data_IF_065552124809
#
_entry.id   IF_065552124809
#
_cell.length_a   1.000
_cell.length_b   1.000
_cell.length_c   1.000
_cell.angle_alpha   90.00
_cell.angle_beta   90.00
_cell.angle_gamma   90.00
#
_symmetry.space_group_name_H-M   'P 1'
#
loop_
_entity.id
_entity.type
_entity.pdbx_description
1 polymer ?
#
# COMPACT_ATOMS: atom_id res chain seq x y z
N UNK A 1 -1.06 12.80 71.14
CA UNK A 1 -1.75 13.21 69.90
C UNK A 1 -0.98 14.40 69.42
N UNK A 2 -0.80 13.90 68.14
CA UNK A 2 -0.47 14.98 67.23
C UNK A 2 -0.04 16.54 67.14
N UNK A 3 0.85 16.99 66.77
CA UNK A 3 1.99 16.38 65.23
C UNK A 3 2.45 17.28 64.68
N UNK A 4 3.74 17.28 63.76
CA UNK A 4 4.23 17.46 62.34
C UNK A 4 4.51 19.26 62.62
N UNK A 5 5.87 19.30 62.94
CA UNK A 5 7.29 19.25 61.92
C UNK A 5 6.97 19.88 60.60
N UNK A 6 8.05 21.51 60.59
CA UNK A 6 8.45 22.18 59.33
C UNK A 6 8.87 21.12 58.39
N UNK A 7 9.47 21.70 57.20
CA UNK A 7 10.53 21.55 56.61
C UNK A 7 9.89 21.94 54.91
N UNK A 8 11.25 22.99 54.04
CA UNK A 8 10.93 23.43 53.12
C UNK A 8 11.50 22.45 52.01
N UNK A 9 10.64 22.03 50.49
CA UNK A 9 11.55 22.17 49.62
C UNK A 9 13.12 21.78 49.57
N UNK A 10 13.25 20.73 49.27
CA UNK A 10 14.71 20.45 47.81
C UNK A 10 14.47 19.79 46.78
N UNK A 11 14.61 20.59 45.31
CA UNK A 11 14.34 19.72 43.91
C UNK A 11 15.65 18.94 44.15
N UNK A 12 15.54 17.61 43.44
CA UNK A 12 16.28 16.99 43.27
C UNK A 12 16.24 15.79 41.89
N UNK A 13 16.44 16.86 40.67
CA UNK A 13 16.51 16.15 39.29
C UNK A 13 17.19 14.64 39.11
N UNK A 14 16.75 13.47 39.11
CA UNK A 14 17.53 12.60 38.37
C UNK A 14 16.45 11.48 38.07
N UNK A 15 16.73 11.25 36.80
CA UNK A 15 16.30 9.47 36.51
C UNK A 15 15.06 9.20 36.54
N UNK A 16 14.47 9.73 35.17
CA UNK A 16 13.14 8.21 34.86
C UNK A 16 13.09 8.58 33.18
N UNK A 17 13.91 7.40 32.43
CA UNK A 17 13.79 7.64 31.07
C UNK A 17 12.38 6.99 30.59
N UNK A 18 11.96 8.69 29.78
CA UNK A 18 11.00 8.92 28.97
C UNK A 18 10.51 7.11 28.55
N UNK A 19 9.38 6.87 29.08
CA UNK A 19 8.64 5.35 28.45
C UNK A 19 8.68 5.73 26.74
N UNK A 20 9.53 4.88 26.28
CA UNK A 20 9.80 4.66 24.66
C UNK A 20 8.78 3.78 25.07
N UNK A 21 7.26 4.30 24.53
CA UNK A 21 5.74 3.76 24.20
C UNK A 21 6.37 2.66 23.14
N UNK A 22 6.69 1.63 23.27
CA UNK A 22 6.68 0.52 22.38
C UNK A 22 5.24 -0.15 22.80
N UNK A 23 4.43 0.65 21.79
CA UNK A 23 3.54 0.55 21.43
C UNK A 23 3.20 -0.80 20.83
N UNK A 24 3.46 -2.06 20.92
CA UNK A 24 3.25 -3.17 21.08
C UNK A 24 1.49 -3.34 20.04
N UNK A 25 1.90 -3.31 18.79
CA UNK A 25 0.42 -3.12 17.74
C UNK A 25 -0.14 -4.55 17.79
N UNK A 26 -0.95 -4.25 18.70
CA UNK A 26 -1.76 -5.57 19.59
C UNK A 26 -2.79 -5.96 17.87
N UNK A 27 -2.27 -6.90 17.14
CA UNK A 27 -3.00 -7.38 16.05
C UNK A 27 -2.28 -7.41 15.24
N UNK A 28 -1.09 -7.84 15.14
CA UNK A 28 0.20 -8.05 14.08
C UNK A 28 -0.36 -9.75 13.71
N UNK A 29 -1.18 -9.90 12.70
CA UNK A 29 -1.42 -10.57 12.10
C UNK A 29 -0.16 -11.29 11.56
N UNK A 30 0.40 -11.79 11.64
CA UNK A 30 1.85 -13.43 11.11
C UNK A 30 1.73 -13.12 9.80
N UNK A 31 2.60 -13.02 8.66
CA UNK A 31 2.53 -13.48 7.68
C UNK A 31 2.75 -15.21 7.57
N UNK A 32 1.62 -15.97 7.24
CA UNK A 32 1.88 -17.25 7.26
C UNK A 32 3.28 -17.93 6.24
N UNK A 33 4.06 -17.01 5.77
CA UNK A 33 5.34 -17.44 4.98
C UNK A 33 6.24 -16.74 5.82
N UNK A 34 7.78 -17.01 5.29
CA UNK A 34 8.69 -15.73 6.37
C UNK A 34 9.59 -15.58 4.27
N UNK A 35 9.94 -13.86 4.42
CA UNK A 35 10.62 -13.49 3.70
C UNK A 35 12.49 -13.67 4.05
N UNK A 36 12.69 -14.37 3.03
CA UNK A 36 14.46 -13.99 3.33
C UNK A 36 15.59 -13.72 2.65
N UNK A 37 16.47 -14.09 2.63
CA UNK A 37 17.52 -13.92 1.11
C UNK A 37 17.18 -12.70 0.11
N UNK A 38 17.04 -13.30 -0.72
CA UNK A 38 16.88 -13.18 -2.35
C UNK A 38 14.85 -13.22 -2.55
N UNK A 39 14.37 -13.71 -1.37
CA UNK A 39 13.10 -13.65 -1.40
C UNK A 39 12.16 -14.05 -2.50
N UNK A 40 13.19 -15.43 -2.84
CA UNK A 40 12.71 -16.24 -4.43
C UNK A 40 11.50 -17.09 -3.71
N UNK A 41 10.57 -17.69 -4.84
CA UNK A 41 9.64 -17.77 -4.67
C UNK A 41 7.98 -17.30 -4.31
N UNK A 42 8.37 -16.00 -4.24
CA UNK A 42 7.01 -15.03 -4.00
C UNK A 42 7.16 -14.01 -5.07
N UNK A 43 5.41 -13.49 -4.73
CA UNK A 43 5.50 -12.75 -5.80
C UNK A 43 6.04 -11.54 -5.25
N UNK A 44 6.70 -10.70 -6.16
CA UNK A 44 7.53 -9.21 -5.22
C UNK A 44 6.37 -7.81 -6.17
N UNK A 45 5.97 -7.34 -5.55
CA UNK A 45 5.29 -5.98 -6.38
C UNK A 45 5.80 -4.76 -5.79
N UNK A 46 6.24 -3.86 -6.30
CA UNK A 46 6.99 -2.89 -6.10
C UNK A 46 6.46 -2.02 -6.91
N UNK A 47 6.67 -0.62 -6.47
CA UNK A 47 5.80 0.37 -7.32
C UNK A 47 7.06 1.68 -7.67
N UNK A 48 6.76 2.81 -8.73
CA UNK A 48 7.14 4.07 -8.73
C UNK A 48 6.46 4.93 -9.17
N UNK A 49 7.09 5.73 -9.82
CA UNK A 49 6.19 6.70 -10.30
C UNK A 49 5.59 6.49 -12.09
N UNK A 50 6.44 5.43 -12.83
CA UNK A 50 5.53 4.69 -13.90
C UNK A 50 4.64 3.82 -13.53
N UNK A 51 4.70 3.38 -12.31
CA UNK A 51 3.40 2.99 -11.98
C UNK A 51 4.03 1.31 -10.98
N UNK A 52 3.20 0.52 -10.87
CA UNK A 52 3.63 -0.67 -10.55
C UNK A 52 4.22 -1.85 -11.39
N UNK A 53 5.10 -2.83 -10.94
CA UNK A 53 6.37 -3.46 -11.34
C UNK A 53 6.05 -5.26 -10.37
N UNK A 54 6.61 -5.86 -11.22
CA UNK A 54 6.79 -6.69 -10.67
C UNK A 54 8.39 -7.84 -10.62
N UNK A 55 8.63 -8.20 -9.57
CA UNK A 55 9.74 -8.88 -9.59
C UNK A 55 9.67 -10.52 -9.07
N UNK A 56 10.62 -11.51 -9.61
CA UNK A 56 10.51 -12.55 -9.09
C UNK A 56 11.30 -13.04 -8.13
N UNK A 57 13.16 -11.49 -7.70
CA UNK A 57 13.75 -11.66 -6.79
C UNK A 57 14.07 -10.34 -6.25
N UNK A 58 14.13 -10.34 -5.25
CA UNK A 58 15.36 -8.73 -4.37
C UNK A 58 15.82 -7.89 -5.16
N UNK A 59 16.52 -8.74 -6.37
CA UNK A 59 18.04 -7.85 -6.78
C UNK A 59 17.64 -7.17 -8.24
N UNK A 60 15.69 -8.02 -8.20
CA UNK A 60 14.97 -6.83 -9.79
C UNK A 60 14.73 -5.63 -9.22
N UNK A 61 14.55 -5.47 -8.01
CA UNK A 61 13.88 -4.00 -7.75
C UNK A 61 14.96 -3.00 -6.85
N UNK A 62 14.90 -1.99 -7.39
CA UNK A 62 15.82 -1.07 -7.12
C UNK A 62 15.81 -0.60 -5.65
N UNK A 63 17.30 -0.76 -5.04
CA UNK A 63 17.38 -0.53 -3.90
C UNK A 63 16.45 0.95 -2.82
N UNK A 64 16.37 2.04 -3.38
CA UNK A 64 15.18 3.11 -3.01
C UNK A 64 14.13 2.04 -2.90
N UNK A 65 13.79 1.20 -3.67
CA UNK A 65 12.37 0.64 -4.11
C UNK A 65 11.81 -0.30 -2.74
N UNK A 66 13.11 -1.14 -2.03
CA UNK A 66 12.92 -1.96 -0.94
C UNK A 66 11.88 -1.91 0.25
N UNK A 67 11.89 -0.64 0.58
CA UNK A 67 11.08 -0.59 2.04
C UNK A 67 9.88 -0.76 2.44
N UNK A 68 9.08 -0.55 0.71
CA UNK A 68 7.26 -0.77 0.76
C UNK A 68 7.05 -1.83 -0.84
N UNK A 69 7.60 -3.35 -0.25
CA UNK A 69 7.27 -3.95 -1.20
C UNK A 69 6.47 -4.99 -1.26
N UNK A 70 4.99 -5.22 -2.11
CA UNK A 70 3.88 -6.16 -1.40
C UNK A 70 4.39 -7.34 -1.95
N UNK A 71 4.46 -8.40 -1.26
CA UNK A 71 4.55 -9.76 -1.19
C UNK A 71 3.17 -11.03 -0.96
N UNK A 72 3.54 -11.37 -2.03
CA UNK A 72 2.40 -12.46 -2.65
C UNK A 72 2.73 -14.07 -2.37
N UNK A 73 2.37 -14.91 -1.51
CA UNK A 73 2.64 -16.26 -1.84
C UNK A 73 1.98 -16.77 -2.72
N UNK A 74 2.50 -17.57 -3.92
CA UNK A 74 1.47 -17.97 -5.10
C UNK A 74 0.76 -19.41 -4.66
N UNK A 75 1.48 -20.21 -3.74
CA UNK A 75 1.29 -21.81 -3.54
C UNK A 75 0.39 -21.38 -2.06
N UNK A 76 -0.26 -20.09 -1.43
CA UNK A 76 -1.11 -20.07 -0.70
C UNK A 76 -2.61 -20.36 -1.15
N UNK A 77 -2.90 -21.50 -0.15
CA UNK A 77 -5.23 -21.35 -0.74
C UNK A 77 -5.70 -20.16 -0.38
N UNK A 78 -6.67 -20.06 -1.31
CA UNK A 78 -7.81 -18.58 -1.34
C UNK A 78 -7.73 -18.34 0.32
N UNK A 79 -8.20 -19.64 0.95
CA UNK A 79 -8.71 -19.40 2.35
C UNK A 79 -7.74 -19.08 3.34
N UNK A 80 -6.89 -19.41 3.35
CA UNK A 80 -4.98 -18.62 3.64
C UNK A 80 -4.82 -17.23 3.41
N UNK A 81 -4.84 -16.74 2.26
CA UNK A 81 -4.63 -15.11 1.78
C UNK A 81 -5.37 -14.39 2.75
N UNK A 82 -5.07 -13.03 2.82
CA UNK A 82 -5.19 -12.23 3.66
C UNK A 82 -6.84 -11.55 2.99
N UNK A 83 -7.92 -11.15 3.69
CA UNK A 83 -9.23 -10.66 3.29
C UNK A 83 -8.36 -9.95 1.75
N UNK A 84 -9.24 -9.61 1.09
CA UNK A 84 -8.38 -8.58 -0.29
C UNK A 84 -8.48 -6.87 -0.35
N UNK A 85 -8.77 -6.58 0.78
CA UNK A 85 -8.40 -4.90 1.50
C UNK A 85 -7.42 -5.22 2.26
N UNK A 86 -6.07 -6.46 2.34
CA UNK A 86 -5.65 -6.00 3.43
C UNK A 86 -4.21 -7.10 2.31
N UNK A 87 -3.05 -6.46 2.52
CA UNK A 87 -1.76 -7.06 1.66
C UNK A 87 -0.70 -7.13 2.99
N UNK A 88 0.86 -8.13 2.37
CA UNK A 88 1.54 -8.13 3.22
C UNK A 88 2.53 -7.21 2.27
N UNK A 89 3.15 -6.35 3.21
CA UNK A 89 4.03 -5.40 2.99
C UNK A 89 5.44 -5.78 3.20
N UNK A 90 6.72 -6.32 2.57
CA UNK A 90 7.74 -6.54 3.34
C UNK A 90 9.15 -5.21 2.54
N UNK A 91 10.16 -4.88 4.38
CA UNK A 91 10.95 -4.14 3.75
C UNK A 91 12.20 -5.13 3.65
N UNK A 92 12.55 -5.11 2.63
CA UNK A 92 14.09 -5.96 2.11
C UNK A 92 15.05 -5.19 1.83
N UNK A 93 15.22 -3.86 2.78
CA UNK A 93 16.23 -3.03 2.84
C UNK A 93 17.79 -4.08 3.70
N UNK A 94 17.03 -4.09 4.98
CA UNK A 94 17.56 -5.32 5.72
C UNK A 94 17.39 -6.43 6.22
N UNK A 95 17.93 -7.05 6.10
CA UNK A 95 17.17 -8.27 7.21
C UNK A 95 17.74 -8.28 8.61
N UNK A 96 16.52 -9.16 9.65
CA UNK A 96 17.22 -9.26 11.13
C UNK A 96 18.41 -10.16 11.28
N UNK A 97 18.09 -10.58 12.42
CA UNK A 97 19.90 -11.10 12.93
C UNK A 97 19.28 -12.21 12.41
N UNK A 98 18.16 -13.10 12.78
CA UNK A 98 17.54 -14.53 11.63
C UNK A 98 17.24 -14.52 10.29
N UNK A 99 17.92 -13.56 9.44
CA UNK A 99 17.63 -13.27 8.06
C UNK A 99 16.67 -12.77 7.70
N UNK A 100 15.88 -12.52 8.35
CA UNK A 100 14.35 -12.35 7.95
C UNK A 100 14.06 -11.19 7.55
N UNK A 101 13.28 -11.05 6.90
CA UNK A 101 12.64 -9.49 6.51
C UNK A 101 11.68 -9.18 7.37
N UNK A 102 11.26 -8.33 8.19
CA UNK A 102 10.01 -7.28 8.22
C UNK A 102 9.13 -7.30 7.38
N UNK A 103 7.82 -8.17 7.79
CA UNK A 103 6.47 -7.95 7.36
C UNK A 103 5.65 -7.72 7.69
N UNK A 104 4.56 -7.22 7.29
CA UNK A 104 3.44 -6.94 8.13
C UNK A 104 2.33 -6.76 6.98
N UNK A 105 1.25 -6.94 7.29
CA UNK A 105 -0.24 -6.91 7.28
C UNK A 105 -0.37 -4.89 6.93
N UNK A 106 -0.78 -4.92 5.96
CA UNK A 106 -1.07 -3.10 5.69
C UNK A 106 -3.00 -3.23 5.03
N UNK A 107 -3.72 -2.14 4.86
CA UNK A 107 -4.50 -1.89 4.24
C UNK A 107 -3.92 -1.81 2.20
N UNK A 108 -4.50 -2.48 2.02
CA UNK A 108 -4.18 -1.93 0.22
C UNK A 108 -4.30 -0.53 0.24
N UNK A 109 -5.41 0.59 0.56
CA UNK A 109 -5.47 1.81 0.23
C UNK A 109 -4.85 2.47 1.15
N UNK A 110 -3.69 2.16 2.42
CA UNK A 110 -2.88 2.73 2.60
C UNK A 110 -1.52 2.54 1.66
N UNK A 111 -1.24 1.40 1.21
CA UNK A 111 -0.18 1.16 0.37
C UNK A 111 -0.49 2.17 -0.87
N UNK A 112 -1.45 2.15 -1.35
CA UNK A 112 -2.12 3.02 -2.62
C UNK A 112 -1.41 4.50 -2.09
N UNK A 113 -2.24 5.06 -0.83
CA UNK A 113 -1.75 6.26 -0.32
C UNK A 113 -0.31 6.79 0.03
N UNK A 114 0.34 5.62 0.20
CA UNK A 114 1.96 6.04 0.26
C UNK A 114 2.67 6.05 -1.28
N UNK A 115 2.00 5.30 -2.06
CA UNK A 115 2.27 5.65 -3.43
C UNK A 115 2.05 7.18 -4.17
N UNK A 116 0.53 7.24 -4.10
CA UNK A 116 0.27 8.47 -4.38
C UNK A 116 0.87 9.49 -3.48
N UNK A 117 1.71 9.52 -2.27
CA UNK A 117 2.11 10.31 -1.83
C UNK A 117 3.45 11.01 -2.52
N UNK A 118 4.22 9.53 -3.14
CA UNK A 118 5.16 9.61 -3.77
C UNK A 118 5.36 10.24 -5.28
N UNK A 119 3.90 9.71 -6.14
CA UNK A 119 3.46 10.81 -7.27
C UNK A 119 2.82 11.52 -6.80
N UNK A 120 2.91 12.48 -6.90
CA UNK A 120 1.67 13.93 -6.64
C UNK A 120 0.37 13.61 -7.63
N UNK A 121 -0.67 13.20 -7.57
CA UNK A 121 -2.10 12.72 -7.90
C UNK A 121 -2.52 14.12 -8.43
N UNK A 122 -2.26 14.55 -9.33
CA UNK A 122 -3.23 15.97 -10.01
C UNK A 122 -5.04 15.02 -9.69
N UNK A 123 -5.52 15.86 -8.77
CA UNK A 123 -7.00 15.27 -8.55
C UNK A 123 -7.58 15.43 -9.83
N UNK A 124 -7.88 14.24 -10.60
CA UNK A 124 -8.79 13.83 -12.07
C UNK A 124 -9.96 14.26 -10.98
N UNK A 125 -10.78 15.53 -11.66
CA UNK A 125 -11.75 16.36 -11.88
C UNK A 125 -12.05 16.25 -13.51
N UNK A 126 -12.15 14.42 -13.30
CA UNK A 126 -12.90 14.08 -14.85
C UNK A 126 -14.40 14.48 -14.08
N UNK A 127 -14.52 15.66 -14.77
CA UNK A 127 -15.83 16.22 -15.01
C UNK A 127 -16.76 15.30 -15.96
N UNK A 128 -17.85 14.36 -15.60
CA UNK A 128 -18.28 13.58 -16.55
C UNK A 128 -19.27 14.43 -18.00
N UNK A 129 -18.50 14.71 -18.59
CA UNK A 129 -19.01 15.39 -19.91
C UNK A 129 -19.27 13.52 -20.27
N UNK A 130 -21.08 13.60 -20.49
CA UNK A 130 -21.15 12.63 -21.89
C UNK A 130 -21.18 13.27 -23.37
N UNK A 131 -19.96 12.74 -23.32
CA UNK A 131 -19.86 13.71 -25.19
C UNK A 131 -18.99 12.43 -25.66
N UNK A 132 -19.38 12.49 -27.05
CA UNK A 132 -18.37 11.45 -27.91
C UNK A 132 -17.10 11.16 -28.14
N UNK A 133 -16.41 10.69 -26.86
CA UNK A 133 -15.17 10.35 -27.11
C UNK A 133 -15.18 8.88 -27.44
N UNK A 134 -14.13 8.60 -28.73
CA UNK A 134 -14.35 7.20 -29.17
C UNK A 134 -13.98 5.85 -28.29
N UNK A 135 -13.12 6.37 -26.74
CA UNK A 135 -12.31 5.56 -25.77
C UNK A 135 -13.17 6.02 -24.75
N UNK A 136 -13.95 4.79 -24.47
CA UNK A 136 -14.61 4.39 -22.90
C UNK A 136 -13.38 4.15 -21.93
N UNK A 137 -12.89 4.48 -20.99
CA UNK A 137 -11.90 3.97 -19.94
C UNK A 137 -13.24 3.51 -19.04
N UNK A 138 -12.87 1.93 -18.76
CA UNK A 138 -13.90 1.46 -17.41
C UNK A 138 -13.20 1.26 -16.20
N UNK A 139 -13.16 2.24 -15.31
CA UNK A 139 -12.14 2.06 -14.55
C UNK A 139 -12.73 2.04 -12.65
N UNK A 140 -12.29 1.33 -12.10
CA UNK A 140 -11.99 1.79 -10.34
C UNK A 140 -11.49 2.44 -9.32
N UNK A 141 -11.66 2.19 -8.31
CA UNK A 141 -10.37 3.53 -7.57
C UNK A 141 -9.25 2.24 -6.89
N UNK A 142 -9.63 0.83 -7.15
CA UNK A 142 -8.58 0.24 -6.72
C UNK A 142 -7.73 -0.25 -8.15
N UNK A 143 -8.30 -0.07 -8.78
CA UNK A 143 -7.67 -0.50 -10.40
C UNK A 143 -6.41 0.31 -10.82
N UNK A 144 -5.28 0.01 -10.58
CA UNK A 144 -4.15 0.25 -11.13
C UNK A 144 -3.65 -0.04 -12.87
N UNK A 145 -4.25 -0.43 -13.06
CA UNK A 145 -4.25 -0.63 -14.29
C UNK A 145 -4.89 0.32 -15.22
N UNK A 146 -6.02 0.53 -14.72
CA UNK A 146 -7.07 1.62 -15.31
C UNK A 146 -6.36 2.98 -15.37
N UNK A 147 -5.91 3.25 -14.72
CA UNK A 147 -5.09 4.51 -14.01
C UNK A 147 -3.88 4.46 -14.79
N UNK A 148 -2.83 3.57 -15.35
CA UNK A 148 -2.25 3.30 -16.21
C UNK A 148 -2.49 3.73 -17.46
N UNK A 149 -3.54 3.26 -17.98
CA UNK A 149 -4.44 3.46 -19.37
C UNK A 149 -4.15 4.71 -19.39
N UNK A 150 -5.57 5.43 -18.47
CA UNK A 150 -5.71 7.13 -18.86
C UNK A 150 -4.24 7.98 -18.85
N UNK A 151 -3.22 7.66 -17.79
CA UNK A 151 -2.40 8.26 -18.26
C UNK A 151 -1.32 8.13 -19.35
N UNK A 152 -1.50 6.72 -19.67
CA UNK A 152 -1.08 6.84 -21.11
C UNK A 152 -1.73 7.52 -22.59
N UNK A 153 -2.90 7.36 -22.80
CA UNK A 153 -4.21 8.20 -23.37
C UNK A 153 -3.48 9.54 -23.30
N UNK A 154 -3.71 9.96 -22.18
CA UNK A 154 -3.24 11.87 -21.88
C UNK A 154 -2.31 11.79 -22.19
N UNK A 155 -1.00 11.40 -22.12
CA UNK A 155 0.46 11.70 -23.13
C UNK A 155 0.32 11.04 -24.30
N UNK A 156 -1.00 10.75 -24.80
CA UNK A 156 -0.68 10.51 -26.58
C UNK A 156 -1.86 11.61 -26.84
N UNK A 157 -2.56 12.55 -25.64
CA UNK A 157 -3.34 13.72 -26.15
C UNK A 157 -4.97 12.96 -27.10
N UNK A 158 -5.31 11.63 -26.39
CA UNK A 158 -6.01 10.53 -26.88
C UNK A 158 -7.29 11.22 -26.25
N UNK A 159 -8.57 11.68 -26.56
CA UNK A 159 -9.63 11.89 -25.63
C UNK A 159 -10.51 10.80 -25.48
N UNK A 160 -10.84 10.47 -24.11
CA UNK A 160 -11.54 9.12 -23.20
C UNK A 160 -12.21 9.98 -22.28
N UNK A 161 -13.25 8.74 -22.15
CA UNK A 161 -14.15 9.22 -21.01
C UNK A 161 -13.96 7.84 -19.98
N UNK A 162 -13.66 8.30 -18.64
CA UNK A 162 -13.66 7.41 -17.35
C UNK A 162 -15.18 7.21 -16.99
N UNK A 163 -15.32 5.61 -16.81
CA UNK A 163 -16.22 5.65 -15.96
C UNK A 163 -16.31 4.67 -14.85
N UNK A 164 -16.39 5.05 -13.67
CA UNK A 164 -16.28 4.17 -12.39
C UNK A 164 -17.26 3.37 -12.17
N UNK A 165 -17.02 2.03 -12.32
CA UNK A 165 -18.22 0.79 -12.23
C UNK A 165 -18.73 0.57 -11.04
N UNK A 166 -18.24 1.35 -10.16
CA UNK A 166 -18.95 1.18 -8.38
C UNK A 166 -19.44 2.66 -8.24
N UNK A 167 -19.33 3.41 -8.78
CA UNK A 167 -20.15 4.84 -8.02
C UNK A 167 -20.77 5.17 -9.33
N UNK A 168 -20.24 4.91 -11.03
CA UNK A 168 -20.94 5.41 -11.81
C UNK A 168 -22.16 4.33 -11.87
N UNK A 169 -23.71 4.36 -11.37
CA UNK A 169 -24.96 4.21 -12.59
C UNK A 169 -25.23 3.36 -13.45
N UNK A 170 -25.23 2.29 -13.58
CA UNK A 170 -24.70 1.15 -15.10
C UNK A 170 -23.45 1.04 -15.80
N UNK A 171 -22.77 1.69 -15.43
CA UNK A 171 -21.16 1.44 -16.14
C UNK A 171 -20.75 0.04 -15.67
N UNK A 172 -20.83 -0.57 -14.69
CA UNK A 172 -20.34 -2.41 -15.08
C UNK A 172 -21.05 -2.89 -15.93
N UNK A 173 -22.73 -2.68 -16.26
CA UNK A 173 -23.30 -3.26 -16.84
C UNK A 173 -22.61 -2.87 -18.02
N UNK A 174 -22.76 -1.73 -18.91
CA UNK A 174 -22.19 -1.10 -20.00
C UNK A 174 -20.66 -2.06 -20.45
N UNK A 175 -20.07 -2.31 -19.45
CA UNK A 175 -19.02 -2.51 -19.60
C UNK A 175 -18.58 -4.23 -19.84
N UNK A 176 -19.62 -4.77 -19.23
CA UNK A 176 -20.15 -6.24 -19.64
C UNK A 176 -19.98 -6.44 -21.33
N UNK A 177 -21.19 -5.48 -21.69
CA UNK A 177 -22.02 -5.42 -23.15
C UNK A 177 -21.09 -5.00 -23.73
N UNK A 178 -20.13 -4.25 -23.71
CA UNK A 178 -19.04 -3.76 -24.37
C UNK A 178 -17.84 -4.73 -24.99
N UNK A 179 -17.68 -5.41 -23.65
CA UNK A 179 -17.08 -6.71 -23.34
C UNK A 179 -17.29 -8.12 -24.26
N UNK A 180 -18.13 -8.13 -25.33
CA UNK A 180 -19.09 -9.38 -25.76
C UNK A 180 -18.42 -8.83 -27.31
#
# INVERSE_FOLDING_TARGET
MRGMTRVALAFVLLLGCNEASGAAVEGATQAPFEVRGDASGLLLVWFDEEGQHTAASRDEIPEARRELVRVDDLDLAPEERLDPSQVWVADLREAGEDGRYAVRAMPRDELEAHLAAATTPEPSEGEAAEGDADVIVYGASWCSACRSTEAFLRERNVPFVERDIERDPGARQAMLEAAR
#
